data_IF_625565354913
#
_entry.id   IF_625565354913
#
_cell.length_a   1.000
_cell.length_b   1.000
_cell.length_c   1.000
_cell.angle_alpha   90.00
_cell.angle_beta   90.00
_cell.angle_gamma   90.00
#
_symmetry.space_group_name_H-M   'P 1'
#
loop_
_entity.id
_entity.type
_entity.pdbx_description
1 polymer ?
#
# COMPACT_ATOMS: atom_id res chain seq x y z
N UNK A 1 31.97 -13.45 14.50
CA UNK A 1 32.34 -11.99 15.75
C UNK A 1 31.69 -10.50 14.95
N UNK A 2 30.45 -10.50 15.20
CA UNK A 2 29.60 -9.47 15.06
C UNK A 2 30.34 -8.13 15.71
N UNK A 3 30.75 -7.52 14.74
CA UNK A 3 31.26 -5.82 15.18
C UNK A 3 30.16 -5.26 15.77
N UNK A 4 29.34 -5.00 16.91
CA UNK A 4 28.80 -3.84 17.43
C UNK A 4 29.52 -2.58 16.87
N UNK A 5 28.07 -2.18 16.43
CA UNK A 5 28.36 -0.45 15.89
C UNK A 5 29.44 0.30 16.72
N UNK A 6 30.38 0.86 16.25
CA UNK A 6 31.35 1.45 17.22
C UNK A 6 30.73 2.39 18.11
N UNK A 7 30.99 2.43 19.18
CA UNK A 7 30.50 3.57 20.08
C UNK A 7 30.90 4.78 19.53
N UNK A 8 31.63 5.12 18.82
CA UNK A 8 31.94 6.59 18.33
C UNK A 8 30.61 6.88 17.41
N UNK A 9 30.22 5.99 16.47
CA UNK A 9 28.90 6.02 15.90
C UNK A 9 27.63 6.52 16.90
N UNK A 10 27.67 5.75 17.64
CA UNK A 10 26.57 6.51 18.31
C UNK A 10 26.21 7.33 19.18
N UNK A 11 27.64 7.66 19.74
CA UNK A 11 28.36 8.92 20.33
C UNK A 11 27.76 9.60 19.31
N UNK A 12 27.86 10.05 18.14
CA UNK A 12 27.52 10.84 16.81
C UNK A 12 26.25 10.80 16.89
N UNK A 13 25.95 10.10 16.75
CA UNK A 13 24.20 9.95 16.38
C UNK A 13 23.68 10.34 17.32
N UNK A 14 23.65 10.34 18.99
CA UNK A 14 22.93 10.55 19.54
C UNK A 14 23.37 12.67 19.92
N UNK A 15 24.56 13.16 19.89
CA UNK A 15 25.25 14.61 19.22
C UNK A 15 23.71 15.37 18.63
N UNK A 16 23.24 14.69 17.59
CA UNK A 16 22.68 14.90 16.36
C UNK A 16 20.66 15.07 17.02
N UNK A 17 20.87 13.73 17.81
CA UNK A 17 19.16 13.66 18.07
C UNK A 17 18.97 14.05 19.23
N UNK A 18 19.74 13.99 20.47
CA UNK A 18 19.77 13.82 21.79
C UNK A 18 19.80 12.39 22.62
N UNK A 19 20.28 11.74 23.40
CA UNK A 19 20.64 10.34 23.61
C UNK A 19 19.13 9.79 23.81
N UNK A 20 18.35 10.57 24.51
CA UNK A 20 17.26 9.31 24.99
C UNK A 20 16.35 9.07 23.19
N UNK A 21 17.05 9.55 21.93
CA UNK A 21 16.44 9.39 20.99
C UNK A 21 17.22 8.57 19.85
N UNK A 22 18.13 7.71 20.71
CA UNK A 22 19.15 7.16 19.63
C UNK A 22 18.77 5.48 20.78
N UNK A 23 18.38 4.31 20.42
CA UNK A 23 18.07 3.31 21.10
C UNK A 23 18.95 2.05 20.04
N UNK A 24 20.03 1.70 21.04
CA UNK A 24 20.96 0.61 20.91
C UNK A 24 20.39 -0.98 21.83
N UNK A 25 19.48 -0.53 22.74
CA UNK A 25 19.37 -1.85 23.59
C UNK A 25 18.54 -2.71 23.15
N UNK A 26 18.24 -4.13 22.47
CA UNK A 26 17.97 -5.00 21.72
C UNK A 26 16.59 -5.08 22.10
N UNK A 27 16.05 -5.36 23.44
CA UNK A 27 14.77 -5.01 23.35
C UNK A 27 13.28 -4.06 22.93
N UNK A 28 14.26 -2.91 23.17
CA UNK A 28 13.89 -1.84 22.66
C UNK A 28 14.05 -1.77 20.98
N UNK A 29 14.45 -2.31 20.42
CA UNK A 29 14.63 -2.66 18.91
C UNK A 29 14.06 -3.32 18.36
N UNK A 30 13.41 -4.43 18.60
CA UNK A 30 13.01 -5.69 18.28
C UNK A 30 11.68 -4.99 17.03
N UNK A 31 10.90 -4.23 17.91
CA UNK A 31 9.43 -3.88 17.14
C UNK A 31 10.11 -3.20 15.69
N UNK A 32 11.41 -2.60 15.81
CA UNK A 32 11.62 -1.98 14.88
C UNK A 32 12.25 -2.73 13.33
N UNK A 33 12.58 -3.98 13.79
CA UNK A 33 13.41 -5.43 12.98
C UNK A 33 12.59 -5.39 12.08
N UNK A 34 11.01 -5.45 11.90
CA UNK A 34 10.13 -6.09 10.93
C UNK A 34 9.27 -5.35 10.33
N UNK A 35 8.61 -5.75 9.85
CA UNK A 35 7.58 -5.41 8.96
C UNK A 35 6.18 -6.17 9.05
N UNK A 36 5.51 -6.37 8.41
CA UNK A 36 4.47 -6.95 8.16
C UNK A 36 4.26 -7.96 7.26
N UNK A 37 5.57 -7.78 6.41
CA UNK A 37 5.56 -9.16 5.45
C UNK A 37 5.66 -10.83 6.36
N UNK A 38 4.32 -11.73 5.41
CA UNK A 38 4.38 -12.63 5.83
C UNK A 38 5.88 -13.56 6.29
N UNK A 39 5.76 -14.18 7.63
CA UNK A 39 7.03 -14.78 7.92
C UNK A 39 8.13 -15.98 6.85
N UNK A 40 7.28 -16.47 5.81
CA UNK A 40 8.09 -17.05 4.65
C UNK A 40 8.87 -16.78 3.69
N UNK A 41 7.85 -15.01 3.40
CA UNK A 41 8.90 -14.32 3.01
C UNK A 41 9.65 -13.37 3.32
N UNK A 42 9.65 -13.04 4.54
CA UNK A 42 10.27 -11.64 5.26
C UNK A 42 11.59 -12.36 5.53
N UNK A 43 12.31 -11.04 4.90
CA UNK A 43 13.88 -11.26 4.56
C UNK A 43 14.44 -11.20 6.68
N UNK A 44 15.41 -11.76 6.89
CA UNK A 44 16.29 -11.88 8.17
C UNK A 44 16.75 -10.51 8.46
N UNK A 45 16.37 -9.87 9.37
CA UNK A 45 16.68 -8.64 10.28
C UNK A 45 18.57 -9.01 10.41
N UNK A 46 19.36 -7.88 10.64
CA UNK A 46 20.65 -7.64 10.91
C UNK A 46 20.81 -7.65 12.55
N UNK A 47 21.74 -7.97 13.01
CA UNK A 47 21.75 -8.16 14.64
C UNK A 47 22.18 -6.60 14.89
N UNK A 48 22.93 -6.23 14.12
CA UNK A 48 23.68 -4.77 14.77
C UNK A 48 23.32 -3.61 14.45
N UNK A 49 22.16 -3.22 14.39
CA UNK A 49 21.25 -2.28 13.96
C UNK A 49 21.24 -1.11 15.28
N UNK A 50 21.35 -0.04 15.03
CA UNK A 50 20.87 1.37 15.90
C UNK A 50 19.68 2.18 15.61
N UNK A 51 18.51 2.01 16.44
CA UNK A 51 17.39 2.94 15.64
C UNK A 51 17.53 4.75 16.52
N UNK A 52 17.62 5.49 14.88
CA UNK A 52 17.57 7.04 15.36
C UNK A 52 15.87 7.69 15.16
N UNK A 53 16.06 8.31 16.32
CA UNK A 53 14.69 9.35 15.39
C UNK A 53 14.52 10.79 16.02
N UNK A 54 14.74 11.58 14.74
CA UNK A 54 14.69 12.27 14.35
C UNK A 54 13.35 13.23 14.52
N UNK A 55 13.70 14.64 14.77
CA UNK A 55 12.63 15.52 15.47
C UNK A 55 12.28 16.46 14.36
N UNK A 56 12.70 16.81 13.29
CA UNK A 56 12.51 17.09 12.23
C UNK A 56 13.53 17.07 10.82
N UNK A 57 13.46 17.73 9.74
CA UNK A 57 14.31 17.56 8.44
C UNK A 57 15.79 17.89 8.77
N UNK A 58 16.60 18.76 9.26
CA UNK A 58 17.64 19.15 9.57
C UNK A 58 18.37 18.06 10.53
N UNK A 59 17.97 17.05 11.34
CA UNK A 59 18.08 16.68 12.09
C UNK A 59 18.50 14.77 11.25
N UNK A 60 17.56 14.72 10.22
CA UNK A 60 17.83 13.57 9.03
C UNK A 60 18.77 14.26 8.45
N UNK A 61 18.84 15.14 8.16
CA UNK A 61 19.69 15.76 6.92
C UNK A 61 21.14 15.65 7.44
N UNK A 62 21.48 15.75 8.62
CA UNK A 62 22.89 15.14 9.61
C UNK A 62 23.21 14.23 9.86
N UNK A 63 21.95 13.16 9.97
CA UNK A 63 22.13 11.96 10.03
C UNK A 63 22.55 11.41 8.92
N UNK A 64 21.56 11.68 7.29
CA UNK A 64 22.24 11.16 6.09
C UNK A 64 23.66 11.25 5.93
N UNK A 65 23.75 12.57 6.31
CA UNK A 65 25.41 13.07 5.52
C UNK A 65 26.56 12.15 6.46
N UNK A 66 26.42 12.20 7.49
CA UNK A 66 27.37 11.29 8.66
C UNK A 66 26.99 9.79 8.40
N UNK A 67 25.67 9.27 7.59
CA UNK A 67 25.82 7.76 6.98
C UNK A 67 26.45 8.12 6.21
N UNK A 68 26.64 8.89 4.59
CA UNK A 68 26.91 8.94 3.84
C UNK A 68 28.43 8.65 3.80
N UNK A 69 29.18 9.94 4.86
CA UNK A 69 30.61 10.12 4.82
C UNK A 69 31.39 8.72 4.91
N UNK A 70 30.46 7.94 6.08
CA UNK A 70 31.05 6.84 7.00
C UNK A 70 30.56 5.48 6.11
N UNK A 71 29.99 5.24 4.88
CA UNK A 71 28.85 4.42 4.10
C UNK A 71 28.24 3.47 5.02
N UNK A 72 27.66 4.07 6.09
CA UNK A 72 26.52 3.17 7.03
C UNK A 72 25.20 3.11 6.26
N UNK A 73 24.89 1.88 6.31
CA UNK A 73 23.55 1.96 5.73
C UNK A 73 21.98 2.48 6.52
N UNK A 74 21.46 3.05 5.83
CA UNK A 74 20.20 4.07 6.42
C UNK A 74 18.57 3.32 6.37
N UNK A 75 18.42 2.57 6.71
CA UNK A 75 16.88 1.65 6.76
C UNK A 75 15.66 2.81 6.85
N UNK A 76 15.11 4.35 6.53
CA UNK A 76 14.24 4.80 6.66
C UNK A 76 13.01 4.05 6.54
N UNK A 77 12.12 3.90 8.29
CA UNK A 77 10.83 3.40 8.59
C UNK A 77 9.65 4.43 9.00
N UNK A 78 8.23 4.08 8.38
CA UNK A 78 7.34 4.64 9.10
C UNK A 78 6.84 3.40 10.09
N UNK A 79 5.14 3.32 10.04
CA UNK A 79 4.70 2.60 11.20
C UNK A 79 5.62 1.01 10.78
N UNK A 80 5.85 0.48 10.06
CA UNK A 80 6.25 -0.62 9.57
C UNK A 80 4.88 -1.52 9.02
N UNK A 81 4.35 -1.08 8.89
CA UNK A 81 3.07 -2.26 7.85
C UNK A 81 2.97 -2.78 6.66
N UNK A 82 4.28 -2.11 5.52
CA UNK A 82 4.63 -3.08 4.67
C UNK A 82 4.41 -4.46 4.76
N UNK A 83 4.08 -4.92 3.81
CA UNK A 83 4.07 -6.38 3.60
C UNK A 83 5.14 -7.11 2.37
N UNK A 84 6.35 -6.89 2.11
CA UNK A 84 7.41 -6.85 1.53
C UNK A 84 8.65 -7.02 1.88
N UNK A 85 8.56 -6.66 3.67
CA UNK A 85 10.08 -6.53 4.11
C UNK A 85 10.87 -5.12 3.84
N UNK A 86 10.16 -4.68 3.21
CA UNK A 86 10.87 -2.74 2.64
C UNK A 86 11.66 -2.16 4.02
N UNK A 87 11.01 -2.33 4.99
CA UNK A 87 11.49 -1.48 6.44
C UNK A 87 12.29 -2.25 6.76
N UNK A 88 12.90 -3.71 6.67
CA UNK A 88 13.39 -4.83 7.34
C UNK A 88 14.82 -4.48 7.20
N UNK A 89 15.89 -4.11 7.92
CA UNK A 89 17.36 -3.72 8.00
C UNK A 89 17.75 -5.25 7.66
N UNK A 90 18.25 -5.35 6.72
CA UNK A 90 18.85 -6.52 6.31
C UNK A 90 20.57 -6.60 6.64
N UNK A 91 21.01 -5.26 6.61
CA UNK A 91 22.66 -4.94 7.19
C UNK A 91 23.05 -4.39 8.48
N UNK A 92 24.03 -4.31 8.68
CA UNK A 92 24.22 -3.72 10.08
C UNK A 92 24.34 -2.08 9.96
N UNK A 93 23.69 -1.68 10.47
CA UNK A 93 23.41 0.37 9.96
C UNK A 93 22.02 0.93 11.14
N UNK A 94 21.51 1.68 10.53
CA UNK A 94 21.19 2.50 11.08
C UNK A 94 19.11 2.38 10.93
N UNK A 95 18.47 1.91 11.50
CA UNK A 95 16.73 1.96 10.92
C UNK A 95 16.45 3.48 11.98
N UNK A 96 15.93 4.53 10.60
CA UNK A 96 15.58 6.13 10.68
C UNK A 96 14.27 6.10 10.75
N UNK A 97 13.56 6.01 12.01
CA UNK A 97 12.58 6.08 12.36
C UNK A 97 12.03 7.39 12.56
N UNK A 98 10.70 7.31 11.67
CA UNK A 98 10.54 9.17 11.19
C UNK A 98 8.90 9.67 12.08
N UNK A 99 8.67 8.67 12.79
CA UNK A 99 7.71 8.68 14.34
C UNK A 99 7.41 9.70 15.00
N UNK A 100 8.38 10.72 14.90
CA UNK A 100 8.63 12.21 15.77
C UNK A 100 7.98 13.23 14.86
N UNK A 101 8.33 12.62 13.75
CA UNK A 101 7.92 14.49 12.14
C UNK A 101 6.34 13.86 12.41
N UNK A 102 5.17 14.38 13.44
CA UNK A 102 4.54 14.25 13.50
C UNK A 102 3.30 15.18 13.36
N UNK A 103 3.98 16.36 13.15
CA UNK A 103 3.05 17.34 12.67
C UNK A 103 1.69 17.50 11.03
N UNK A 104 0.68 17.64 11.77
CA UNK A 104 -0.59 17.87 10.76
C UNK A 104 -0.97 19.01 10.27
N UNK A 105 -1.50 20.07 9.28
CA UNK A 105 -2.20 21.44 9.53
C UNK A 105 -2.98 21.44 7.81
N UNK A 106 -3.95 21.74 8.53
CA UNK A 106 -4.83 21.73 7.11
C UNK A 106 -5.10 23.14 6.69
N UNK A 107 -4.94 23.26 5.33
CA UNK A 107 -5.20 24.42 4.58
C UNK A 107 -6.70 24.47 3.45
N UNK A 108 -7.61 25.27 4.42
CA UNK A 108 -8.72 25.03 4.30
C UNK A 108 -9.33 25.89 2.91
N UNK A 109 -8.56 26.73 2.74
CA UNK A 109 -8.56 27.68 1.20
C UNK A 109 -8.20 26.75 0.31
N UNK A 110 -7.13 26.13 0.16
CA UNK A 110 -6.49 25.35 -0.65
C UNK A 110 -6.95 23.97 -0.90
N UNK A 111 -7.70 23.76 -0.07
CA UNK A 111 -8.09 22.10 0.30
C UNK A 111 -7.05 21.21 0.09
N UNK A 112 -6.23 21.34 0.85
CA UNK A 112 -4.87 20.76 1.28
C UNK A 112 -4.25 20.58 2.94
N UNK A 113 -3.68 19.41 2.82
CA UNK A 113 -3.06 19.05 4.35
C UNK A 113 -1.43 18.94 4.00
N UNK A 114 -0.64 19.71 5.28
CA UNK A 114 0.72 19.49 5.29
C UNK A 114 0.66 18.61 6.24
N UNK A 115 1.35 17.59 6.26
CA UNK A 115 1.86 16.47 7.11
C UNK A 115 3.27 16.14 6.97
N UNK A 116 3.78 16.11 8.05
CA UNK A 116 5.06 15.60 8.16
C UNK A 116 5.19 14.22 8.13
N UNK A 117 6.18 12.83 7.77
CA UNK A 117 6.26 11.80 7.20
C UNK A 117 5.48 10.73 8.42
N UNK A 118 5.59 11.02 9.67
CA UNK A 118 5.63 10.30 10.89
C UNK A 118 4.08 10.31 11.30
N UNK A 119 3.52 10.94 10.58
CA UNK A 119 1.73 11.12 10.93
C UNK A 119 0.83 10.15 10.09
N UNK A 120 0.14 9.46 11.11
CA UNK A 120 -0.94 8.33 10.78
C UNK A 120 -1.78 8.52 9.91
N UNK A 121 -1.71 7.73 8.74
CA UNK A 121 -3.30 7.94 8.12
C UNK A 121 -4.75 8.30 8.80
N UNK A 122 -4.89 7.47 10.05
CA UNK A 122 -6.29 7.69 11.01
C UNK A 122 -5.64 8.77 11.22
N UNK A 123 -4.99 9.73 12.13
CA UNK A 123 -4.83 11.28 12.47
C UNK A 123 -5.19 12.22 11.29
N UNK A 124 -4.43 11.40 10.13
CA UNK A 124 -4.42 12.50 8.92
C UNK A 124 -6.14 13.10 8.59
N UNK A 125 -6.92 11.52 8.94
CA UNK A 125 -8.13 11.17 8.01
C UNK A 125 -8.98 11.98 9.46
N UNK A 126 -8.58 12.26 10.48
CA UNK A 126 -9.54 12.79 11.68
C UNK A 126 -9.20 13.90 11.58
N UNK A 127 -7.93 14.60 11.45
CA UNK A 127 -8.00 16.26 11.08
C UNK A 127 -8.36 16.77 9.65
N UNK A 128 -8.37 16.11 8.80
CA UNK A 128 -9.17 16.92 7.54
C UNK A 128 -11.06 16.43 7.62
N UNK A 129 -11.38 15.64 8.34
CA UNK A 129 -13.01 15.48 8.92
C UNK A 129 -13.32 16.30 9.73
N UNK A 130 -12.21 17.12 10.68
CA UNK A 130 -12.86 17.92 11.44
C UNK A 130 -12.59 18.89 10.79
N UNK A 131 -11.86 19.08 9.85
CA UNK A 131 -11.83 20.39 9.19
C UNK A 131 -12.70 20.46 7.79
N UNK A 132 -14.22 19.82 7.66
CA UNK A 132 -15.20 19.07 6.59
C UNK A 132 -14.46 19.13 5.11
N UNK A 133 -13.14 18.42 5.29
CA UNK A 133 -12.65 17.63 3.81
C UNK A 133 -12.55 15.85 4.52
N UNK A 134 -12.19 15.85 2.96
CA UNK A 134 -12.05 14.26 3.24
C UNK A 134 -10.84 14.03 2.10
N UNK A 135 -9.73 12.56 2.99
CA UNK A 135 -8.87 12.31 2.22
C UNK A 135 -9.19 10.83 1.71
N UNK A 136 -9.24 10.94 0.38
CA UNK A 136 -9.48 9.40 0.12
C UNK A 136 -9.28 8.31 0.24
N UNK A 137 -7.73 8.18 0.01
CA UNK A 137 -6.52 6.89 0.78
C UNK A 137 -7.51 6.00 1.74
N UNK A 138 -7.73 4.46 1.00
CA UNK A 138 -7.79 3.68 1.89
C UNK A 138 -7.26 1.99 1.40
N UNK A 139 -6.05 2.27 2.41
CA UNK A 139 -4.96 0.88 2.29
C UNK A 139 -5.46 0.03 2.94
N UNK A 140 -6.85 0.54 3.93
CA UNK A 140 -7.10 -0.80 4.98
C UNK A 140 -6.16 -0.86 6.53
N UNK A 141 -4.78 0.20 6.15
CA UNK A 141 -4.44 0.27 7.22
C UNK A 141 -4.05 1.71 8.04
N UNK A 142 -4.78 1.79 8.92
CA UNK A 142 -4.87 3.52 8.94
C UNK A 142 -3.70 3.80 10.48
N UNK A 143 -2.93 2.50 10.92
CA UNK A 143 -1.83 2.95 11.43
C UNK A 143 -0.32 3.58 10.47
N UNK A 144 -0.39 3.19 9.21
CA UNK A 144 0.97 3.41 8.34
C UNK A 144 0.82 4.79 8.24
N UNK A 145 2.12 5.06 8.27
CA UNK A 145 2.36 6.56 8.61
C UNK A 145 2.63 7.37 7.02
N UNK A 146 2.46 8.48 6.97
CA UNK A 146 1.91 9.48 5.53
C UNK A 146 3.42 8.83 4.70
N UNK A 147 4.67 9.29 5.47
CA UNK A 147 5.82 9.06 4.78
C UNK A 147 6.05 7.81 4.14
N UNK A 148 5.65 6.73 4.57
CA UNK A 148 5.44 5.35 4.29
C UNK A 148 4.42 4.89 2.81
N UNK A 149 3.10 5.37 3.46
CA UNK A 149 2.48 5.48 2.36
C UNK A 149 2.99 6.01 0.82
N UNK A 150 3.55 7.29 0.75
CA UNK A 150 3.91 8.27 -0.10
C UNK A 150 5.03 7.34 -0.91
N UNK A 151 6.03 6.77 -0.07
CA UNK A 151 7.65 6.34 -0.10
C UNK A 151 6.94 4.35 -1.65
N UNK A 152 6.08 3.85 -0.27
CA UNK A 152 5.76 3.03 -1.63
C UNK A 152 4.64 3.09 -2.80
N UNK A 153 3.78 4.19 -2.55
CA UNK A 153 3.07 4.90 -3.60
C UNK A 153 1.52 4.39 -3.02
N UNK A 154 1.37 4.24 -1.90
CA UNK A 154 0.11 3.45 -1.23
C UNK A 154 -1.21 3.23 -2.42
N UNK A 155 -2.27 2.47 -2.27
CA UNK A 155 -3.22 1.91 -3.37
C UNK A 155 -4.52 1.95 -1.87
N UNK A 156 -5.47 1.44 -2.16
CA UNK A 156 -6.75 0.45 -1.78
C UNK A 156 -7.54 0.70 -2.78
N UNK A 157 -8.95 0.47 -1.73
CA UNK A 157 -10.30 0.35 -3.19
C UNK A 157 -10.84 1.47 -3.36
N UNK A 158 -10.37 2.62 -3.12
CA UNK A 158 -10.92 3.85 -3.32
C UNK A 158 -10.01 4.31 -5.22
N UNK A 159 -8.90 3.71 -5.18
CA UNK A 159 -7.96 4.27 -6.11
C UNK A 159 -9.13 4.25 -7.93
N UNK A 160 -9.72 3.42 -8.08
CA UNK A 160 -10.37 3.25 -9.01
C UNK A 160 -11.47 5.27 -9.55
N UNK A 161 -11.71 5.37 -8.58
CA UNK A 161 -12.40 6.95 -8.31
C UNK A 161 -10.98 8.42 -8.18
N UNK A 162 -9.89 8.11 -7.48
CA UNK A 162 -9.39 9.10 -6.87
C UNK A 162 -7.97 8.74 -7.18
N UNK A 163 -7.66 7.79 -7.55
CA UNK A 163 -5.91 7.14 -7.65
C UNK A 163 -5.18 6.56 -6.77
N UNK A 164 -4.14 6.46 -6.71
CA UNK A 164 -3.21 5.85 -6.09
C UNK A 164 -2.62 7.27 -4.87
N UNK A 165 -2.11 6.96 -4.07
CA UNK A 165 -0.80 8.06 -3.23
C UNK A 165 -0.37 9.41 -4.02
N UNK A 166 0.58 8.88 -5.27
CA UNK A 166 0.77 10.00 -6.14
C UNK A 166 0.24 11.06 -6.59
N UNK A 167 -1.56 10.57 -6.96
CA UNK A 167 -2.71 11.14 -7.32
C UNK A 167 -2.98 12.46 -6.50
N UNK A 168 -2.32 12.59 -5.20
CA UNK A 168 -2.80 13.21 -3.90
C UNK A 168 -1.49 14.22 -3.42
N UNK A 169 -0.24 13.54 -3.45
CA UNK A 169 0.94 14.94 -3.47
C UNK A 169 0.90 15.65 -4.38
N UNK A 170 0.75 16.98 -3.95
CA UNK A 170 0.86 18.05 -4.89
C UNK A 170 2.73 18.97 -4.34
N UNK A 171 3.10 18.44 -3.19
CA UNK A 171 4.93 18.60 -2.56
C UNK A 171 4.84 17.87 -1.93
N UNK A 172 6.69 18.26 -1.79
CA UNK A 172 7.12 17.01 -0.28
C UNK A 172 8.62 17.73 -0.21
N UNK A 173 9.08 17.18 1.24
CA UNK A 173 10.04 17.92 1.82
C UNK A 173 10.97 16.89 1.38
N UNK A 174 12.20 15.92 1.49
CA UNK A 174 13.10 15.40 1.08
C UNK A 174 14.39 15.61 1.20
N UNK A 175 15.20 14.65 1.88
CA UNK A 175 16.60 14.81 1.97
C UNK A 175 17.00 13.42 1.39
N UNK A 176 18.34 13.90 0.40
CA UNK A 176 19.25 12.87 -0.18
C UNK A 176 19.90 12.23 0.61
N UNK A 177 20.50 11.21 0.08
CA UNK A 177 21.43 10.80 0.85
C UNK A 177 22.85 11.25 1.74
N UNK A 178 23.32 12.27 0.52
CA UNK A 178 23.95 13.50 0.65
C UNK A 178 23.63 14.50 2.20
N UNK A 179 22.67 14.08 2.56
CA UNK A 179 22.13 15.44 3.47
C UNK A 179 21.35 16.09 2.96
N UNK A 180 21.28 16.98 1.78
CA UNK A 180 20.60 17.85 1.18
C UNK A 180 19.21 17.70 1.35
N UNK A 181 18.81 18.53 1.44
CA UNK A 181 17.45 18.82 1.63
C UNK A 181 16.21 19.48 0.67
N UNK A 182 15.88 18.72 -0.11
CA UNK A 182 14.91 19.09 -1.17
C UNK A 182 13.58 19.65 -1.12
N UNK A 183 13.04 20.75 -1.38
CA UNK A 183 11.44 21.01 -1.49
C UNK A 183 10.82 20.93 -2.58
N UNK A 184 10.37 20.08 -3.11
CA UNK A 184 9.93 19.77 -4.67
C UNK A 184 8.17 19.87 -4.65
N UNK A 185 7.65 20.79 -5.66
CA UNK A 185 6.11 20.85 -5.94
C UNK A 185 5.79 21.90 -4.82
N UNK A 186 4.80 21.95 -4.08
CA UNK A 186 4.29 23.10 -3.75
C UNK A 186 2.79 23.02 -3.62
N UNK A 187 1.89 24.19 -2.82
CA UNK A 187 0.10 24.24 -2.84
C UNK A 187 -0.21 24.62 -4.33
N UNK A 188 -0.27 23.53 -5.09
CA UNK A 188 0.02 24.13 -7.15
C UNK A 188 -1.16 22.65 -7.21
N UNK A 189 -1.72 23.56 -8.30
CA UNK A 189 -2.87 21.83 -8.85
C UNK A 189 -2.12 21.74 -10.32
N UNK A 190 -1.17 22.57 -10.42
CA UNK A 190 -0.52 23.03 -11.58
C UNK A 190 1.51 23.21 -11.61
N UNK A 191 2.31 22.11 -12.11
CA UNK A 191 3.57 22.42 -11.49
C UNK A 191 4.46 21.67 -13.11
N UNK A 192 4.82 22.94 -14.24
CA UNK A 192 5.64 22.07 -15.38
C UNK A 192 7.26 22.49 -15.60
N UNK A 193 7.70 23.02 -14.35
CA UNK A 193 8.67 23.65 -14.07
C UNK A 193 10.42 22.28 -13.78
N UNK A 194 10.34 22.26 -14.92
CA UNK A 194 11.18 21.12 -15.05
C UNK A 194 10.94 19.81 -14.73
N UNK A 195 12.03 18.61 -14.42
CA UNK A 195 11.91 17.35 -14.88
C UNK A 195 11.00 17.30 -13.20
N UNK A 196 10.19 16.06 -13.20
CA UNK A 196 9.01 15.47 -12.52
C UNK A 196 10.00 15.03 -11.44
N UNK A 197 10.80 15.23 -10.18
CA UNK A 197 11.47 14.47 -9.56
C UNK A 197 10.93 13.41 -8.33
N UNK A 198 9.91 14.70 -7.83
CA UNK A 198 8.57 14.35 -7.02
C UNK A 198 7.95 12.69 -7.40
N UNK A 199 7.93 12.32 -8.43
CA UNK A 199 7.27 11.35 -8.93
C UNK A 199 8.28 10.32 -9.13
N UNK A 200 9.34 10.48 -9.15
CA UNK A 200 10.88 9.12 -8.93
C UNK A 200 10.53 8.90 -7.62
N UNK A 201 10.14 10.09 -6.37
CA UNK A 201 10.56 9.44 -5.35
C UNK A 201 9.81 8.89 -4.58
N UNK A 202 8.37 9.51 -4.96
CA UNK A 202 6.91 8.55 -4.69
C UNK A 202 6.73 7.04 -5.36
N UNK A 203 7.16 5.99 -4.38
CA UNK A 203 6.82 4.45 -4.84
C UNK A 203 8.23 4.17 -5.21
N UNK A 204 9.50 5.04 -4.46
CA UNK A 204 10.78 4.53 -4.89
C UNK A 204 11.27 3.38 -3.71
N UNK A 205 10.36 2.87 -1.81
CA UNK A 205 10.92 2.25 -1.17
C UNK A 205 11.62 3.11 -0.14
N UNK A 206 11.72 4.33 -0.31
CA UNK A 206 13.11 5.39 0.77
C UNK A 206 14.34 4.96 0.26
N UNK A 207 14.38 4.10 -1.19
CA UNK A 207 15.99 4.25 -1.85
C UNK A 207 16.53 5.40 -2.37
N UNK A 208 15.72 6.08 -2.78
CA UNK A 208 16.02 7.52 -3.72
C UNK A 208 16.27 8.80 -2.45
N UNK A 209 15.26 8.76 -1.30
CA UNK A 209 15.32 9.79 -0.78
C UNK A 209 14.48 9.63 0.36
N UNK A 210 14.65 9.94 1.52
CA UNK A 210 13.79 10.51 2.68
C UNK A 210 12.67 11.39 3.10
N UNK A 211 11.76 10.78 2.83
CA UNK A 211 10.47 11.91 2.99
C UNK A 211 10.50 12.58 4.61
N UNK A 212 10.33 13.81 4.76
CA UNK A 212 10.13 14.51 5.69
C UNK A 212 8.57 15.01 6.00
N UNK A 213 7.97 15.32 4.85
CA UNK A 213 7.10 16.18 4.85
C UNK A 213 6.21 16.32 3.14
N UNK A 214 4.92 15.86 3.33
CA UNK A 214 4.14 16.19 2.26
C UNK A 214 3.03 17.32 2.26
N UNK A 215 2.91 17.62 1.20
CA UNK A 215 1.43 18.26 0.79
C UNK A 215 0.71 17.70 0.23
N UNK A 216 -0.80 17.18 0.37
CA UNK A 216 -1.96 16.39 0.38
C UNK A 216 -2.73 17.08 -0.64
N UNK A 217 -3.17 16.85 -1.58
CA UNK A 217 -4.79 17.43 -1.57
C UNK A 217 -5.94 16.71 -1.10
N UNK A 218 -6.40 17.51 -0.39
CA UNK A 218 -8.00 17.12 0.02
C UNK A 218 -8.94 17.56 -1.07
N UNK A 219 -10.26 16.46 -0.68
CA UNK A 219 -11.63 16.75 -1.10
C UNK A 219 -12.59 18.09 -0.13
N UNK A 220 -13.85 18.06 -0.79
CA UNK A 220 -15.01 18.38 -0.04
C UNK A 220 -15.50 17.04 0.12
N UNK A 221 -16.41 17.07 1.62
CA UNK A 221 -16.65 15.71 2.06
C UNK A 221 -18.20 15.55 1.51
N UNK A 222 -18.38 14.52 1.17
CA UNK A 222 -19.59 13.79 0.45
C UNK A 222 -20.53 14.01 1.52
N UNK A 223 -21.93 14.37 1.46
CA UNK A 223 -22.55 14.45 1.87
C UNK A 223 -23.59 13.00 2.39
N UNK A 224 -23.19 12.27 0.96
CA UNK A 224 -24.59 10.81 1.01
C UNK A 224 -23.46 9.60 0.58
N UNK A 225 -23.36 9.02 1.40
CA UNK A 225 -22.48 7.36 1.10
C UNK A 225 -23.77 6.15 1.11
N UNK A 226 -23.22 5.26 0.29
CA UNK A 226 -23.93 3.52 0.45
C UNK A 226 -23.28 2.66 -0.01
N UNK A 227 -23.47 1.40 0.64
CA UNK A 227 -22.49 0.20 0.35
C UNK A 227 -23.93 -0.80 -0.16
N UNK A 228 -23.39 -1.26 -1.33
CA UNK A 228 -24.46 -2.22 -1.91
C UNK A 228 -23.62 -3.55 -2.37
N UNK A 229 -24.64 -4.51 -1.83
CA UNK A 229 -24.22 -6.47 -1.89
C UNK A 229 -24.68 -6.85 -3.13
N UNK A 230 -23.80 -7.04 -4.05
CA UNK A 230 -24.41 -7.97 -5.50
C UNK A 230 -24.13 -9.16 -5.57
N UNK A 231 -25.08 -9.77 -5.26
CA UNK A 231 -24.40 -11.53 -5.08
C UNK A 231 -24.88 -12.22 -6.43
N UNK A 232 -23.90 -12.98 -6.56
CA UNK A 232 -23.77 -13.62 -8.35
C UNK A 232 -23.22 -15.08 -7.79
N UNK A 233 -24.12 -16.04 -8.91
CA UNK A 233 -23.57 -17.72 -8.98
C UNK A 233 -22.28 -17.44 -9.96
N UNK A 234 -22.03 -16.81 -10.73
CA UNK A 234 -21.19 -16.56 -11.62
C UNK A 234 -20.03 -15.63 -11.06
N UNK A 235 -18.81 -16.29 -11.07
CA UNK A 235 -17.61 -15.26 -11.15
C UNK A 235 -17.91 -14.58 -12.26
N UNK A 236 -17.12 -15.12 -13.49
CA UNK A 236 -17.40 -14.55 -14.69
C UNK A 236 -18.36 -13.40 -14.64
N UNK A 237 -19.78 -13.55 -14.35
CA UNK A 237 -20.88 -12.20 -14.64
C UNK A 237 -20.60 -11.01 -13.74
N UNK A 238 -20.03 -12.20 -12.52
CA UNK A 238 -20.05 -10.54 -11.45
C UNK A 238 -18.40 -9.64 -12.08
N UNK A 239 -17.48 -10.30 -12.41
CA UNK A 239 -16.14 -9.70 -13.08
C UNK A 239 -16.81 -8.63 -14.52
N UNK A 240 -17.36 -9.22 -15.22
CA UNK A 240 -17.62 -8.53 -16.63
C UNK A 240 -18.86 -7.30 -16.17
N UNK A 241 -19.51 -7.46 -15.05
CA UNK A 241 -20.16 -6.58 -14.68
C UNK A 241 -19.73 -5.40 -14.61
N UNK A 242 -18.43 -4.98 -13.81
CA UNK A 242 -17.31 -4.05 -13.15
C UNK A 242 -17.17 -2.80 -14.83
N UNK A 243 -16.34 -3.79 -15.54
CA UNK A 243 -16.79 -2.88 -17.06
C UNK A 243 -17.62 -2.11 -17.70
N UNK A 244 -19.18 -2.89 -17.63
CA UNK A 244 -20.54 -2.01 -17.69
C UNK A 244 -20.60 -0.80 -16.95
N UNK A 245 -20.36 -1.56 -15.83
CA UNK A 245 -20.69 -0.14 -14.87
C UNK A 245 -19.87 1.08 -15.13
N UNK A 246 -18.20 0.83 -15.14
CA UNK A 246 -17.69 1.84 -15.27
C UNK A 246 -17.89 2.52 -16.53
N UNK A 247 -18.38 2.12 -17.91
CA UNK A 247 -18.65 2.03 -19.49
C UNK A 247 -20.01 3.00 -19.20
N UNK A 248 -21.25 2.87 -18.42
CA UNK A 248 -22.44 3.98 -17.92
C UNK A 248 -21.79 5.25 -17.62
N UNK A 249 -20.73 5.62 -16.94
CA UNK A 249 -20.60 6.59 -16.62
C UNK A 249 -20.77 7.08 -15.20
N UNK A 250 -21.68 6.01 -14.73
CA UNK A 250 -20.88 6.29 -13.12
C UNK A 250 -19.78 5.73 -12.23
N UNK A 251 -19.21 6.51 -11.83
CA UNK A 251 -17.77 6.35 -10.84
C UNK A 251 -18.07 5.75 -9.94
N UNK A 252 -17.91 4.62 -8.79
CA UNK A 252 -18.49 4.27 -8.22
C UNK A 252 -17.34 4.69 -6.78
N UNK A 253 -17.13 4.70 -5.16
CA UNK A 253 -15.58 4.75 -4.82
C UNK A 253 -14.86 3.53 -4.88
N UNK A 254 -15.79 2.53 -5.06
CA UNK A 254 -15.10 1.77 -5.05
C UNK A 254 -16.00 0.06 -6.02
N UNK A 255 -15.32 -0.78 -6.39
CA UNK A 255 -15.67 -2.22 -6.35
C UNK A 255 -15.13 -3.32 -6.14
N UNK A 256 -15.62 -3.81 -4.78
CA UNK A 256 -14.91 -5.13 -4.33
C UNK A 256 -15.15 -6.67 -5.12
N UNK A 257 -14.35 -7.14 -5.04
CA UNK A 257 -14.75 -8.79 -5.56
C UNK A 257 -14.34 -9.33 -4.34
N UNK A 258 -15.30 -10.78 -3.95
CA UNK A 258 -14.58 -11.67 -2.53
C UNK A 258 -15.58 -13.33 -2.77
N UNK A 259 -15.22 -14.09 -2.90
CA UNK A 259 -15.88 -15.39 -2.69
C UNK A 259 -16.57 -15.83 -1.39
N UNK A 260 -17.74 -16.05 -1.68
CA UNK A 260 -18.78 -16.22 -0.34
C UNK A 260 -18.16 -16.99 0.91
N UNK A 261 -17.39 -17.77 0.75
CA UNK A 261 -16.88 -18.82 2.13
C UNK A 261 -15.57 -17.86 2.65
N UNK A 262 -14.97 -16.81 2.21
CA UNK A 262 -14.11 -15.57 2.45
C UNK A 262 -15.04 -15.07 3.45
N UNK A 263 -15.96 -14.41 2.49
CA UNK A 263 -16.80 -13.28 3.48
C UNK A 263 -17.41 -14.39 4.79
N UNK A 264 -17.97 -15.24 4.77
CA UNK A 264 -18.34 -16.08 5.75
C UNK A 264 -17.65 -16.35 6.68
N UNK A 265 -16.76 -16.94 6.59
CA UNK A 265 -15.11 -17.30 7.27
C UNK A 265 -14.56 -15.82 8.10
N UNK A 266 -14.48 -14.90 7.25
CA UNK A 266 -14.05 -13.84 7.72
C UNK A 266 -14.88 -13.14 8.88
N UNK A 267 -16.55 -13.06 8.51
CA UNK A 267 -17.68 -12.59 9.32
C UNK A 267 -17.49 -13.16 10.70
N UNK A 268 -17.37 -14.70 10.84
CA UNK A 268 -17.20 -15.74 11.70
C UNK A 268 -16.06 -15.38 12.52
N UNK A 269 -14.83 -14.74 12.23
CA UNK A 269 -13.35 -14.73 12.50
C UNK A 269 -13.35 -13.21 13.44
N UNK A 270 -14.46 -12.46 12.77
CA UNK A 270 -14.32 -10.94 13.56
C UNK A 270 -15.49 -11.10 14.62
N UNK A 271 -16.80 -12.13 14.39
CA UNK A 271 -18.13 -12.01 15.28
C UNK A 271 -19.01 -11.34 14.75
N UNK A 272 -18.97 -11.40 13.76
CA UNK A 272 -20.04 -10.36 12.95
C UNK A 272 -20.64 -11.37 12.10
N UNK A 273 -21.94 -10.93 11.37
CA UNK A 273 -22.75 -11.67 10.57
C UNK A 273 -22.86 -11.17 9.19
N UNK A 274 -22.30 -12.14 7.87
CA UNK A 274 -22.34 -11.59 6.57
C UNK A 274 -24.02 -11.99 6.18
N UNK A 275 -24.23 -10.63 5.92
CA UNK A 275 -26.18 -10.11 5.85
C UNK A 275 -27.17 -10.98 4.38
N UNK A 276 -25.60 -11.35 3.45
CA UNK A 276 -26.44 -12.05 1.96
C UNK A 276 -25.81 -13.57 2.51
N UNK A 277 -26.76 -13.82 2.34
CA UNK A 277 -27.08 -16.07 2.40
C UNK A 277 -27.02 -17.00 0.56
N UNK A 278 -27.44 -16.03 -0.10
CA UNK A 278 -27.33 -16.31 -1.64
C UNK A 278 -26.04 -16.04 -2.44
N UNK A 279 -26.01 -16.51 -3.38
CA UNK A 279 -24.60 -16.49 -4.50
C UNK A 279 -23.31 -17.12 -3.92
N UNK A 280 -22.52 -17.15 -5.11
CA UNK A 280 -21.22 -18.17 -4.96
C UNK A 280 -19.73 -16.95 -4.60
N UNK A 281 -20.15 -15.27 -5.45
CA UNK A 281 -19.13 -15.10 -5.03
C UNK A 281 -20.11 -13.37 -5.17
N UNK A 282 -19.38 -12.18 -4.63
CA UNK A 282 -19.95 -10.43 -4.44
C UNK A 282 -19.35 -10.01 -5.25
N UNK A 283 -20.02 -8.75 -5.65
CA UNK A 283 -19.26 -7.57 -5.82
C UNK A 283 -19.54 -6.34 -4.70
N UNK A 284 -18.51 -5.42 -3.82
CA UNK A 284 -19.25 -5.11 -3.09
C UNK A 284 -19.16 -3.48 -3.28
N UNK A 285 -20.07 -2.57 -4.03
CA UNK A 285 -19.77 -1.39 -4.50
C UNK A 285 -20.05 0.10 -3.41
N UNK A 286 -19.04 0.55 -3.55
CA UNK A 286 -18.82 1.44 -2.90
C UNK A 286 -19.52 2.58 -3.62
N UNK A 287 -20.29 3.60 -2.74
CA UNK A 287 -20.66 4.91 -3.37
C UNK A 287 -20.65 6.06 -2.59
N UNK A 288 -19.95 7.23 -2.60
CA UNK A 288 -20.23 8.72 -2.50
C UNK A 288 -20.58 9.51 -3.36
N UNK A 289 -21.42 10.30 -2.66
CA UNK A 289 -22.23 11.52 -3.76
C UNK A 289 -22.58 13.00 -2.66
N UNK A 290 -22.91 13.86 -3.39
CA UNK A 290 -23.13 15.24 -2.83
C UNK A 290 -24.94 15.33 -2.47
N UNK A 291 -25.33 14.29 -3.05
CA UNK A 291 -26.93 14.07 -2.75
C UNK A 291 -27.49 12.45 -2.35
N UNK A 292 -28.36 12.26 -1.20
CA UNK A 292 -28.78 11.15 -1.40
C UNK A 292 -29.71 10.83 -2.71
N UNK A 293 -30.88 11.30 -3.21
CA UNK A 293 -30.82 11.02 -4.71
C UNK A 293 -30.33 10.85 -5.54
N UNK A 294 -28.72 11.43 -5.73
CA UNK A 294 -28.24 10.97 -6.39
C UNK A 294 -27.27 9.53 -6.35
N UNK A 295 -27.45 9.20 -5.01
CA UNK A 295 -27.23 7.91 -4.44
C UNK A 295 -27.82 7.02 -5.17
N UNK A 296 -29.02 7.24 -4.72
CA UNK A 296 -30.29 6.23 -5.04
C UNK A 296 -30.17 6.32 -6.34
N UNK A 297 -30.30 7.27 -7.48
CA UNK A 297 -30.16 6.68 -8.94
C UNK A 297 -28.85 6.21 -9.14
N UNK A 298 -27.90 6.23 -9.19
CA UNK A 298 -26.44 5.51 -9.40
C UNK A 298 -27.09 4.19 -8.36
N UNK A 299 -27.25 4.08 -7.64
CA UNK A 299 -27.11 2.78 -6.81
C UNK A 299 -27.95 1.67 -7.79
N UNK A 300 -29.65 2.22 -8.11
CA UNK A 300 -30.33 1.89 -8.56
C UNK A 300 -30.19 1.37 -10.29
N UNK A 301 -29.28 2.39 -10.70
CA UNK A 301 -28.90 1.41 -11.73
C UNK A 301 -27.78 0.94 -12.37
N UNK A 302 -26.61 0.88 -11.42
CA UNK A 302 -25.75 -0.07 -11.20
C UNK A 302 -26.20 -1.39 -10.86
N UNK A 303 -27.41 -1.46 -9.76
CA UNK A 303 -28.14 -2.85 -10.02
C UNK A 303 -28.74 -3.38 -11.30
N UNK A 304 -29.45 -2.14 -11.77
CA UNK A 304 -30.20 -3.25 -13.17
C UNK A 304 -28.90 -3.25 -13.69
N UNK A 305 -27.88 -2.58 -14.23
CA UNK A 305 -27.00 -3.41 -14.97
C UNK A 305 -26.23 -4.48 -14.57
N UNK A 306 -26.01 -4.57 -13.42
CA UNK A 306 -25.64 -6.51 -12.50
C UNK A 306 -26.56 -7.47 -12.64
N UNK A 307 -27.69 -6.41 -13.02
CA UNK A 307 -29.16 -7.58 -12.82
C UNK A 307 -29.10 -8.30 -14.65
N UNK A 308 -28.55 -7.80 -15.18
CA UNK A 308 -28.59 -7.94 -16.87
C UNK A 308 -27.26 -8.64 -17.18
N UNK A 309 -26.84 -8.69 -15.96
CA UNK A 309 -25.31 -9.79 -16.36
C UNK A 309 -25.58 -10.73 -15.11
N UNK A 310 -26.67 -10.95 -15.01
CA UNK A 310 -26.85 -12.08 -14.35
C UNK A 310 -26.90 -12.20 -12.67
N UNK A 311 -27.16 -10.85 -12.07
CA UNK A 311 -26.45 -11.15 -10.31
C UNK A 311 -27.92 -11.46 -10.08
N UNK A 312 -27.74 -11.99 -8.86
CA UNK A 312 -28.99 -12.17 -8.05
C UNK A 312 -29.64 -10.74 -7.41
N UNK A 313 -30.48 -10.86 -6.43
CA UNK A 313 -31.36 -9.70 -5.89
C UNK A 313 -29.88 -8.76 -5.11
N UNK A 314 -29.73 -7.47 -5.62
CA UNK A 314 -28.40 -6.78 -4.72
C UNK A 314 -29.46 -6.51 -3.47
N UNK A 315 -28.29 -5.99 -2.52
CA UNK A 315 -28.67 -5.68 -1.07
C UNK A 315 -28.11 -4.21 -0.67
N UNK A 316 -28.54 -3.07 -1.13
CA UNK A 316 -28.47 -2.00 -0.45
C UNK A 316 -28.61 -1.38 0.59
N UNK A 317 -27.47 -1.22 1.08
CA UNK A 317 -27.10 -0.56 2.95
C UNK A 317 -26.97 0.89 2.65
N UNK A 318 -28.08 1.44 3.02
CA UNK A 318 -28.01 3.12 3.44
C UNK A 318 -27.51 3.51 4.58
N UNK A 319 -28.01 3.00 5.48
CA UNK A 319 -27.47 3.11 7.40
C UNK A 319 -25.86 3.49 7.29
N UNK A 320 -25.32 4.23 7.97
CA UNK A 320 -23.97 4.50 8.03
C UNK A 320 -23.25 2.99 9.06
N UNK A 321 -24.06 2.74 9.64
CA UNK A 321 -24.12 1.16 10.88
C UNK A 321 -23.82 -0.17 9.96
N UNK A 322 -24.73 -0.05 9.26
CA UNK A 322 -24.68 -1.46 8.07
C UNK A 322 -23.48 -1.28 7.34
N UNK A 323 -23.06 -0.13 6.32
CA UNK A 323 -21.89 0.06 5.33
C UNK A 323 -20.92 -0.32 6.37
N UNK A 324 -20.79 -0.01 7.55
CA UNK A 324 -19.62 -0.09 8.44
C UNK A 324 -19.29 -0.96 8.67
N UNK A 325 -20.48 -2.02 9.13
CA UNK A 325 -20.26 -3.12 9.52
C UNK A 325 -20.26 -4.27 7.94
N UNK A 326 -20.77 -4.22 6.71
CA UNK A 326 -20.28 -4.70 5.43
C UNK A 326 -18.81 -4.54 5.43
N UNK A 327 -18.35 -3.29 5.40
CA UNK A 327 -16.69 -3.01 5.27
C UNK A 327 -15.83 -3.71 6.37
N UNK A 328 -16.37 -3.72 7.48
CA UNK A 328 -15.45 -4.36 8.31
C UNK A 328 -15.34 -5.86 8.20
N UNK A 329 -16.44 -6.29 7.49
CA UNK A 329 -15.84 -7.84 6.86
C UNK A 329 -15.20 -7.71 6.17
N UNK A 330 -15.13 -7.06 5.13
CA UNK A 330 -14.39 -7.05 3.45
C UNK A 330 -13.01 -6.57 4.11
N UNK A 331 -12.96 -5.90 4.67
CA UNK A 331 -11.07 -5.28 5.30
C UNK A 331 -10.81 -6.20 6.46
N UNK A 332 -11.38 -6.57 6.80
CA UNK A 332 -10.48 -8.30 7.39
C UNK A 332 -10.43 -9.75 6.88
N UNK A 333 -10.55 -9.48 5.80
CA UNK A 333 -10.30 -11.28 4.83
C UNK A 333 -8.60 -11.29 5.08
N UNK A 334 -7.79 -10.58 5.49
CA UNK A 334 -6.55 -10.62 5.48
C UNK A 334 -6.35 -11.23 6.66
N UNK A 335 -6.50 -10.71 8.19
CA UNK A 335 -6.25 -11.29 8.74
C UNK A 335 -7.19 -12.55 9.90
N UNK A 336 -8.23 -12.90 8.70
CA UNK A 336 -8.81 -14.42 8.91
C UNK A 336 -7.76 -15.24 8.19
N UNK A 337 -7.01 -14.88 7.31
CA UNK A 337 -6.16 -15.78 6.38
C UNK A 337 -5.07 -15.53 7.13
N UNK A 338 -4.11 -14.52 7.91
CA UNK A 338 -2.88 -14.44 8.48
C UNK A 338 -1.90 -15.80 8.58
N UNK A 339 -2.83 -16.55 9.49
CA UNK A 339 -2.28 -16.95 10.40
C UNK A 339 -1.52 -18.44 9.51
N UNK A 340 -2.49 -18.61 8.48
CA UNK A 340 -2.64 -19.81 7.32
C UNK A 340 -1.85 -19.06 6.04
N UNK A 341 -1.38 -18.15 6.05
CA UNK A 341 -0.71 -17.55 4.71
C UNK A 341 0.69 -17.39 5.28
N UNK A 342 1.14 -17.78 3.63
CA UNK A 342 2.99 -18.02 3.64
C UNK A 342 3.66 -16.59 2.87
N UNK A 343 2.45 -16.47 1.61
CA UNK A 343 2.87 -14.91 1.18
C UNK A 343 1.60 -14.41 0.41
N UNK A 344 1.64 -13.52 0.23
CA UNK A 344 0.26 -12.38 -0.30
C UNK A 344 0.93 -12.28 -1.77
N UNK A 345 0.55 -12.55 -2.85
CA UNK A 345 0.79 -11.83 -4.72
C UNK A 345 -0.54 -10.91 -4.73
N UNK A 346 0.17 -9.74 -5.04
CA UNK A 346 -0.10 -8.37 -5.22
C UNK A 346 -0.48 -7.82 -6.99
N UNK A 347 -1.29 -8.81 -7.45
CA UNK A 347 -1.52 -8.66 -8.92
C UNK A 347 -2.12 -8.14 -9.75
N UNK A 348 -1.51 -6.68 -10.14
CA UNK A 348 -2.74 -6.61 -11.76
C UNK A 348 -2.77 -6.52 -13.09
N UNK A 349 -3.88 -6.45 -13.30
CA UNK A 349 -4.57 -6.95 -15.05
C UNK A 349 -5.31 -5.58 -15.07
N UNK A 350 -5.13 -4.97 -17.05
CA UNK A 350 -6.35 -4.00 -17.00
C UNK A 350 -7.75 -5.02 -16.73
N UNK A 351 -8.72 -4.17 -15.80
CA UNK A 351 -9.62 -4.50 -15.27
C UNK A 351 -10.73 -5.71 -16.18
N UNK A 352 -10.60 -5.76 -17.32
CA UNK A 352 -11.41 -6.52 -18.17
C UNK A 352 -10.89 -8.04 -18.12
N UNK A 353 -9.10 -8.07 -18.15
CA UNK A 353 -8.56 -9.23 -17.81
C UNK A 353 -8.65 -9.89 -16.66
N UNK A 354 -9.61 -9.03 -15.14
CA UNK A 354 -9.50 -10.05 -13.93
C UNK A 354 -10.23 -11.18 -14.38
N UNK A 355 -11.15 -11.57 -15.54
CA UNK A 355 -11.79 -12.81 -15.19
C UNK A 355 -11.01 -13.75 -15.50
N UNK A 356 -10.08 -13.81 -16.23
CA UNK A 356 -8.99 -14.39 -17.46
C UNK A 356 -7.84 -14.41 -15.97
N UNK A 357 -7.36 -13.79 -15.27
CA UNK A 357 -6.39 -14.10 -14.18
C UNK A 357 -6.98 -14.42 -13.61
N UNK A 358 -8.00 -14.93 -12.86
CA UNK A 358 -8.68 -15.95 -11.57
C UNK A 358 -8.51 -16.96 -12.15
N UNK A 359 -8.74 -17.37 -13.78
CA UNK A 359 -8.75 -18.49 -14.12
C UNK A 359 -7.63 -19.36 -14.47
N UNK A 360 -6.70 -18.24 -15.03
CA UNK A 360 -5.03 -18.73 -14.84
C UNK A 360 -5.42 -19.42 -12.91
N UNK A 361 -5.67 -18.45 -12.42
CA UNK A 361 -5.60 -19.01 -10.75
C UNK A 361 -5.94 -19.83 -10.01
N UNK A 362 -7.23 -20.12 -10.84
CA UNK A 362 -8.06 -21.61 -10.27
C UNK A 362 -7.19 -23.00 -11.48
N UNK A 363 -6.40 -22.88 -12.91
CA UNK A 363 -6.33 -23.57 -13.16
C UNK A 363 -4.62 -23.77 -12.78
N UNK A 364 -3.69 -23.37 -12.06
CA UNK A 364 -2.93 -22.85 -11.38
C UNK A 364 -2.73 -24.02 -10.22
N UNK A 365 -4.35 -23.54 -9.33
CA UNK A 365 -4.74 -23.99 -7.81
C UNK A 365 -5.29 -25.52 -8.42
N UNK A 366 -5.52 -26.14 -9.15
CA UNK A 366 -5.85 -27.43 -9.84
C UNK A 366 -4.81 -28.37 -9.94
N UNK A 367 -3.55 -27.70 -10.75
CA UNK A 367 -2.45 -28.65 -11.49
C UNK A 367 -1.80 -28.80 -10.26
N UNK A 368 -1.40 -28.06 -8.93
CA UNK A 368 -0.62 -28.31 -7.80
C UNK A 368 -1.59 -28.96 -6.71
N UNK A 369 -2.81 -28.68 -6.85
CA UNK A 369 -3.48 -29.51 -5.69
C UNK A 369 -3.60 -28.25 -4.43
N UNK A 370 -3.64 -26.93 -4.92
CA UNK A 370 -2.92 -25.99 -3.74
C UNK A 370 -4.64 -25.08 -3.89
N UNK A 371 -4.59 -24.27 -2.32
CA UNK A 371 -5.69 -23.66 -2.11
C UNK A 371 -5.17 -22.35 -2.58
N UNK A 372 -5.80 -21.34 -2.79
CA UNK A 372 -4.96 -20.04 -3.42
C UNK A 372 -6.26 -18.69 -3.26
N UNK A 373 -6.96 -18.65 -1.97
CA UNK A 373 -7.72 -18.45 -1.56
C UNK A 373 -7.82 -16.25 -2.26
N UNK A 374 -8.66 -15.87 -3.02
CA UNK A 374 -8.18 -14.61 -4.17
C UNK A 374 -9.64 -13.58 -4.00
N UNK A 375 -9.48 -12.48 -3.29
CA UNK A 375 -10.35 -11.26 -3.42
C UNK A 375 -9.51 -10.26 -4.03
N UNK A 376 -10.14 -9.03 -4.01
CA UNK A 376 -9.67 -8.11 -4.50
C UNK A 376 -10.25 -6.62 -4.86
N UNK A 377 -9.53 -5.44 -5.62
CA UNK A 377 -10.36 -4.23 -6.30
C UNK A 377 -10.67 -4.47 -7.14
N UNK A 378 -11.76 -4.86 -7.90
CA UNK A 378 -12.26 -5.46 -9.36
C UNK A 378 -12.44 -4.43 -10.28
N UNK A 379 -12.76 -3.34 -9.52
CA UNK A 379 -12.96 -1.81 -10.63
C UNK A 379 -11.18 -1.38 -11.17
N UNK A 380 -10.44 -1.68 -10.45
CA UNK A 380 -9.19 -0.97 -11.04
C UNK A 380 -8.06 -2.42 -11.22
N UNK A 381 -8.26 -3.67 -11.07
CA UNK A 381 -7.84 -5.36 -11.67
C UNK A 381 -7.19 -5.52 -10.63
N UNK A 382 -6.92 -5.39 -9.46
CA UNK A 382 -5.72 -5.64 -8.57
C UNK A 382 -6.41 -6.72 -7.97
N UNK A 383 -5.66 -7.89 -7.54
CA UNK A 383 -6.04 -9.06 -6.88
C UNK A 383 -5.26 -9.41 -5.80
N UNK A 384 -5.34 -9.72 -4.61
CA UNK A 384 -4.32 -10.20 -3.32
C UNK A 384 -5.08 -12.28 -3.80
N UNK A 385 -3.67 -12.78 -4.45
CA UNK A 385 -3.88 -14.14 -3.95
C UNK A 385 -3.51 -14.71 -3.19
N UNK A 386 -3.84 -15.34 -2.31
CA UNK A 386 -2.74 -16.23 -1.07
C UNK A 386 -2.40 -17.39 -1.41
N UNK A 387 -1.00 -17.09 -1.16
CA UNK A 387 -0.49 -18.62 -1.12
C UNK A 387 -0.51 -19.19 0.40
N UNK A 388 -1.19 -20.23 0.83
CA UNK A 388 -1.08 -20.75 2.18
C UNK A 388 0.00 -21.87 2.31
N UNK A 389 0.79 -21.63 3.83
CA UNK A 389 1.66 -22.85 4.55
C UNK A 389 1.39 -23.73 4.16
N UNK A 390 0.22 -24.19 3.78
CA UNK A 390 0.53 -25.63 3.61
C UNK A 390 1.13 -26.17 1.87
N UNK A 391 0.78 -25.19 1.62
CA UNK A 391 1.76 -25.62 -0.18
C UNK A 391 2.92 -24.93 0.15
N UNK A 392 3.56 -24.94 0.58
CA UNK A 392 5.24 -24.04 1.16
C UNK A 392 6.20 -24.76 -0.23
N UNK A 393 6.08 -26.29 -0.23
CA UNK A 393 6.77 -26.92 -0.61
C UNK A 393 6.50 -26.77 -2.83
N UNK A 394 5.54 -26.01 -3.34
CA UNK A 394 5.40 -25.46 -4.42
C UNK A 394 5.47 -24.17 -4.43
N UNK A 395 5.80 -23.47 -3.30
CA UNK A 395 5.55 -21.77 -3.32
C UNK A 395 5.86 -20.88 -4.34
N UNK A 396 7.10 -21.30 -5.23
CA UNK A 396 8.38 -20.72 -5.56
C UNK A 396 7.55 -20.89 -7.10
N UNK A 397 6.79 -22.33 -7.54
CA UNK A 397 6.04 -22.59 -8.70
C UNK A 397 4.57 -22.16 -8.99
N UNK A 398 3.94 -21.65 -7.44
CA UNK A 398 2.86 -21.45 -7.62
C UNK A 398 2.74 -19.24 -8.14
N UNK A 399 3.82 -19.43 -7.24
CA UNK A 399 4.35 -17.17 -7.40
C UNK A 399 4.78 -17.40 -9.05
N UNK A 400 5.56 -18.49 -9.59
CA UNK A 400 5.90 -17.96 -10.80
C UNK A 400 5.06 -17.58 -12.06
N UNK A 401 4.14 -18.84 -11.98
CA UNK A 401 2.91 -19.49 -12.60
C UNK A 401 1.95 -18.01 -12.41
N UNK A 402 1.75 -17.54 -11.61
CA UNK A 402 0.29 -16.30 -11.36
C UNK A 402 1.04 -15.19 -11.64
N UNK A 403 2.30 -15.25 -11.73
CA UNK A 403 2.99 -13.60 -12.13
C UNK A 403 3.29 -13.73 -13.58
N UNK A 404 3.49 -14.72 -14.44
CA UNK A 404 3.50 -15.15 -15.63
C UNK A 404 2.16 -14.94 -16.52
N UNK A 405 1.40 -15.24 -15.85
CA UNK A 405 -0.05 -15.30 -16.21
C UNK A 405 -0.52 -13.80 -16.01
N UNK A 406 -0.28 -13.12 -15.06
CA UNK A 406 -0.65 -11.42 -15.05
C UNK A 406 -0.29 -10.78 -16.24
N UNK A 407 1.31 -10.85 -16.14
CA UNK A 407 2.10 -10.42 -17.23
C UNK A 407 1.55 -11.10 -18.24
N UNK A 408 1.60 -11.90 -19.09
CA UNK A 408 0.63 -12.32 -20.65
C UNK A 408 -0.35 -11.34 -20.50
N UNK A 409 -1.22 -11.62 -19.55
CA UNK A 409 -2.42 -10.50 -19.77
C UNK A 409 -2.11 -8.85 -19.86
N UNK A 410 -0.86 -8.46 -19.72
CA UNK A 410 -0.63 -6.69 -19.64
C UNK A 410 -0.29 -6.47 -18.35
N UNK A 411 -0.52 -7.44 -17.18
CA UNK A 411 -0.39 -6.97 -15.83
C UNK A 411 1.27 -6.88 -15.78
N UNK A 412 0.61 -6.09 -14.50
CA UNK A 412 2.11 -6.28 -13.29
C UNK A 412 2.23 -7.38 -11.80
N UNK A 413 3.32 -7.35 -11.48
CA UNK A 413 3.80 -8.46 -10.37
C UNK A 413 3.39 -7.65 -8.86
N UNK A 414 2.50 -6.52 -9.41
CA UNK A 414 2.58 -5.71 -7.50
C UNK A 414 1.69 -4.57 -8.28
N UNK A 415 0.67 -4.28 -7.70
CA UNK A 415 -0.05 -3.31 -8.04
C UNK A 415 -0.26 -2.36 -7.21
N UNK A 416 -0.07 -2.32 -5.41
CA UNK A 416 0.29 -1.93 -4.82
C UNK A 416 0.99 -1.96 -3.26
N UNK A 417 1.50 -3.49 -3.21
CA UNK A 417 2.05 -3.74 -1.89
C UNK A 417 3.67 -3.33 -2.43
N UNK A 418 4.35 -3.16 -3.51
CA UNK A 418 6.01 -2.88 -3.79
C UNK A 418 6.38 -4.07 -3.77
N UNK A 419 7.50 -3.76 -4.32
CA UNK A 419 8.29 -5.07 -4.57
C UNK A 419 9.36 -5.23 -3.22
N UNK A 420 9.79 -4.50 -2.46
CA UNK A 420 10.44 -4.61 -0.92
C UNK A 420 11.78 -5.50 -1.00
N UNK A 421 12.10 -6.38 -0.41
CA UNK A 421 13.54 -7.11 -0.33
C UNK A 421 12.91 -8.45 -0.78
N UNK A 422 11.46 -8.57 -0.61
CA UNK A 422 10.58 -10.06 -0.95
C UNK A 422 10.95 -10.73 -2.42
N UNK A 423 10.86 -9.19 -3.19
CA UNK A 423 10.60 -9.66 -4.33
C UNK A 423 11.74 -9.03 -5.20
N UNK A 424 12.73 -8.60 -4.84
CA UNK A 424 13.48 -7.98 -5.68
C UNK A 424 14.76 -8.68 -6.32
N UNK A 425 15.48 -9.57 -6.04
CA UNK A 425 15.90 -11.05 -6.41
C UNK A 425 15.21 -11.38 -7.65
N UNK A 426 13.73 -11.60 -7.52
CA UNK A 426 12.90 -11.94 -8.89
C UNK A 426 12.45 -11.17 -9.63
N UNK A 427 12.64 -9.66 -9.31
CA UNK A 427 12.35 -8.81 -10.26
C UNK A 427 12.68 -9.11 -12.36
N UNK A 428 13.56 -9.35 -11.94
CA UNK A 428 14.66 -9.59 -13.48
C UNK A 428 13.74 -10.62 -14.22
N UNK A 429 13.27 -11.41 -13.83
CA UNK A 429 12.51 -12.52 -14.47
C UNK A 429 11.05 -11.95 -15.07
N UNK A 430 10.31 -10.52 -14.77
CA UNK A 430 9.43 -10.23 -14.93
C UNK A 430 9.34 -8.51 -15.43
N UNK A 431 10.64 -7.75 -15.66
CA UNK A 431 10.60 -6.70 -15.95
C UNK A 431 11.87 -6.92 -16.86
N UNK A 432 11.48 -4.86 -18.30
CA UNK A 432 12.48 -5.35 -19.31
C UNK A 432 13.79 -5.09 -18.48
N UNK A 433 15.32 -5.86 -18.96
CA UNK A 433 16.59 -5.66 -18.30
C UNK A 433 17.19 -4.04 -18.48
N UNK A 434 16.16 -3.24 -19.59
CA UNK A 434 16.38 -2.26 -19.83
C UNK A 434 16.00 -0.92 -19.19
N UNK A 435 15.36 -1.20 -18.43
CA UNK A 435 14.48 -0.33 -17.29
C UNK A 435 14.90 -0.84 -16.10
N UNK A 436 15.41 -1.96 -15.62
CA UNK A 436 16.31 -2.25 -14.48
C UNK A 436 17.70 -1.73 -14.30
N UNK A 437 18.41 -1.56 -15.82
CA UNK A 437 19.36 -0.67 -15.98
C UNK A 437 19.36 0.55 -15.75
N UNK A 438 18.13 1.09 -16.23
CA UNK A 438 17.79 2.92 -16.07
C UNK A 438 17.97 3.29 -14.88
N UNK A 439 16.86 2.46 -13.61
CA UNK A 439 16.32 2.53 -12.84
C UNK A 439 17.61 2.31 -11.52
N UNK A 440 18.73 1.42 -12.02
CA UNK A 440 20.07 1.52 -11.30
C UNK A 440 20.77 3.18 -11.63
N UNK A 441 20.77 3.25 -12.65
CA UNK A 441 21.70 4.42 -13.14
C UNK A 441 20.78 5.88 -12.32
N UNK A 442 19.36 6.18 -12.43
CA UNK A 442 18.92 6.77 -11.25
C UNK A 442 19.48 6.41 -9.72
N UNK A 443 19.09 5.19 -9.49
CA UNK A 443 19.59 5.20 -7.82
C UNK A 443 20.90 5.98 -7.34
N UNK A 444 22.00 5.71 -8.21
CA UNK A 444 23.33 6.05 -8.68
C UNK A 444 23.32 7.51 -8.26
N UNK A 445 22.40 8.64 -8.96
CA UNK A 445 22.19 9.53 -9.41
C UNK A 445 22.21 10.11 -7.83
N UNK A 446 21.01 9.68 -7.45
CA UNK A 446 20.23 10.34 -6.13
C UNK A 446 21.31 9.62 -4.39
N UNK A 447 21.72 8.10 -4.87
CA UNK A 447 22.66 7.58 -3.59
C UNK A 447 23.69 7.25 -4.10
N UNK A 448 25.00 7.65 -4.32
CA UNK A 448 26.18 7.00 -5.08
C UNK A 448 26.51 5.97 -4.14
N UNK A 449 26.60 5.95 -2.48
CA UNK A 449 27.48 5.24 -1.78
C UNK A 449 26.28 3.86 -1.59
N UNK A 450 24.68 4.40 -2.30
CA UNK A 450 24.14 3.14 -1.92
C UNK A 450 23.86 2.89 -0.49
N UNK A 451 23.63 4.12 0.23
CA UNK A 451 23.42 4.02 1.69
C UNK A 451 21.57 3.56 2.06
N UNK A 452 21.01 4.23 1.31
CA UNK A 452 19.51 4.30 1.25
C UNK A 452 18.91 2.95 1.17
N UNK A 453 18.10 2.59 1.93
CA UNK A 453 17.82 1.29 2.08
C UNK A 453 18.13 -0.03 0.88
N UNK A 454 19.06 -0.10 0.94
CA UNK A 454 20.33 -1.73 -0.02
C UNK A 454 19.29 -2.49 0.01
N UNK A 455 19.26 -2.88 -0.66
CA UNK A 455 18.74 -4.59 -1.26
C UNK A 455 17.07 -4.04 -1.05
N UNK A 456 16.36 -3.08 -1.71
CA UNK A 456 15.06 -2.31 -1.83
C UNK A 456 15.05 -2.46 -3.38
N UNK A 457 13.50 -2.71 -3.19
CA UNK A 457 12.51 -2.19 -4.93
C UNK A 457 13.07 -2.87 -6.08
N UNK A 458 14.77 -2.41 -6.23
CA UNK A 458 15.88 -2.82 -7.73
C UNK A 458 16.95 -3.62 -7.46
N UNK A 459 16.88 -4.35 -7.81
CA UNK A 459 18.68 -5.44 -7.94
C UNK A 459 19.94 -4.76 -7.96
N UNK A 460 20.75 -4.55 -6.92
CA UNK A 460 21.53 -3.57 -7.42
C UNK A 460 22.68 -4.59 -7.64
#
# INVERSE_FOLDING_TARGET
MGRHLKRDIVESLEKIVGKEYVVVERARIEDYLLDEAAEAVRPRPATNVVVVKPANAQDVSHILAFADENRIPVFPRGGGTGLVGGAVPTQDGIVLSLERLDKVEIDKENLMAVAEAGVTLQRLITTADEASLFFPLHPGEETAQVGGLVATNAGGARAIKFGVMRNYVRGMEAVLASGEILQLGGKLQKNNTGYDLMNLIIGSEGTLAVITKVILRLYPKFEATSTMIVPYNSRHNALNSVPRVLQDGRMPLAIEYAERDLMERTAKHIGEVWPVKEGACYLIVMEAESSRDQILSDSLRIAEICKENGSLEPLLAEPKDEQDRILRVRSNIYSALQAETADILDVTVPPAEIGRLMDAVDEVARRYGAYLPTYGHAADGNLHVHLMKRDLANIEELRDQIYRAAIQLGGVITGEHGIGKARVEKLPQYLDKKQIDLMRKIKMIFDPNNILNPGTKIPI
#
